data_IF_958923460857
#
_entry.id   IF_958923460857
#
_cell.length_a   1.000
_cell.length_b   1.000
_cell.length_c   1.000
_cell.angle_alpha   90.00
_cell.angle_beta   90.00
_cell.angle_gamma   90.00
#
_symmetry.space_group_name_H-M   'P 1'
#
loop_
_entity.id
_entity.type
_entity.pdbx_description
1 polymer ?
#
# COMPACT_ATOMS: atom_id res chain seq x y z
N UNK A 1 8.59 -8.56 -10.02
CA UNK A 1 7.67 -8.43 -9.62
C UNK A 1 6.88 -7.23 -9.79
N UNK A 2 5.67 -7.13 -9.92
CA UNK A 2 4.26 -6.25 -10.08
C UNK A 2 4.88 -5.07 -8.91
N UNK A 3 4.72 -4.35 -8.96
CA UNK A 3 5.11 -3.32 -7.98
C UNK A 3 3.28 -1.89 -7.62
N UNK A 4 3.17 -2.19 -6.75
CA UNK A 4 2.03 -1.95 -6.47
C UNK A 4 1.61 -0.64 -5.37
N UNK A 5 0.61 0.11 -5.19
CA UNK A 5 0.59 1.28 -4.15
C UNK A 5 -0.86 1.16 -4.29
N UNK A 6 -1.50 1.03 -2.76
CA UNK A 6 -2.48 1.38 -2.22
C UNK A 6 -2.87 2.48 -2.12
N UNK A 7 -4.40 3.25 -2.39
CA UNK A 7 -4.74 4.25 -1.95
C UNK A 7 -6.15 4.02 -1.50
N UNK A 8 -5.81 4.55 -0.21
CA UNK A 8 -7.03 3.55 1.03
C UNK A 8 -6.24 3.01 2.23
N UNK A 9 -6.41 2.32 3.43
CA UNK A 9 -6.24 1.62 4.41
C UNK A 9 -7.54 0.87 5.12
N UNK A 10 -8.30 1.09 5.06
CA UNK A 10 -9.31 0.06 5.63
C UNK A 10 -9.74 -1.13 6.00
N UNK A 11 -10.44 -2.34 6.39
CA UNK A 11 -10.38 -3.34 6.12
C UNK A 11 -9.95 -4.26 4.79
N UNK A 12 -10.82 -3.72 3.57
CA UNK A 12 -10.22 -4.56 2.91
C UNK A 12 -8.99 -4.63 2.33
N UNK A 13 -8.25 -3.12 2.12
CA UNK A 13 -6.88 -2.79 2.10
C UNK A 13 -6.15 -3.68 3.28
N UNK A 14 -6.44 -3.94 4.08
CA UNK A 14 -5.38 -4.67 5.25
C UNK A 14 -5.49 -6.29 4.63
N UNK A 15 -6.32 -6.73 4.43
CA UNK A 15 -6.84 -7.91 4.26
C UNK A 15 -6.17 -8.30 2.62
N UNK A 16 -6.13 -7.52 1.86
CA UNK A 16 -5.20 -7.67 0.60
C UNK A 16 -4.11 -7.15 0.34
N UNK A 17 -3.37 -6.19 1.73
CA UNK A 17 -1.98 -6.15 1.78
C UNK A 17 -1.67 -7.78 2.78
N UNK A 18 -2.02 -8.02 3.36
CA UNK A 18 -1.58 -9.29 4.15
C UNK A 18 -1.31 -10.98 2.77
N UNK A 19 -2.51 -10.51 1.95
CA UNK A 19 -2.29 -11.63 0.72
C UNK A 19 -1.71 -11.36 -0.17
N UNK A 20 -1.14 -10.13 -0.42
CA UNK A 20 -0.28 -9.58 -1.49
C UNK A 20 1.46 -9.92 -0.68
N UNK A 21 1.47 -9.93 0.65
CA UNK A 21 2.41 -10.16 1.64
C UNK A 21 2.91 -11.34 1.29
N UNK A 22 2.42 -12.15 1.10
CA UNK A 22 2.65 -14.06 0.50
C UNK A 22 2.95 -14.00 -0.66
N UNK A 23 2.71 -12.97 -1.73
CA UNK A 23 3.06 -13.22 -3.21
C UNK A 23 4.55 -12.96 -3.29
N UNK A 24 5.58 -13.87 -3.34
CA UNK A 24 6.45 -13.42 -4.21
C UNK A 24 6.78 -12.35 -5.73
N UNK A 25 5.66 -12.48 -6.08
CA UNK A 25 5.31 -11.62 -7.39
C UNK A 25 5.32 -10.35 -7.42
N UNK A 26 4.67 -9.93 -5.95
CA UNK A 26 3.80 -8.80 -5.87
C UNK A 26 4.95 -8.30 -4.73
N UNK A 27 4.90 -6.51 -5.18
CA UNK A 27 5.88 -5.84 -3.95
C UNK A 27 4.55 -4.31 -3.58
N UNK A 28 4.31 -4.45 -2.74
CA UNK A 28 3.86 -3.59 -2.09
C UNK A 28 4.69 -2.36 -1.35
N UNK A 29 4.90 -1.07 -2.45
CA UNK A 29 6.17 -0.31 -2.10
C UNK A 29 5.43 1.42 -1.63
N UNK A 30 4.14 1.31 -1.66
CA UNK A 30 3.42 2.18 -0.79
C UNK A 30 1.95 2.21 -0.52
N UNK A 31 1.79 2.79 0.49
CA UNK A 31 0.11 3.18 0.85
C UNK A 31 0.10 4.95 1.31
N UNK A 32 -1.13 5.16 0.30
CA UNK A 32 -1.84 6.59 0.70
C UNK A 32 -2.88 6.16 1.69
N UNK A 33 -2.82 6.46 2.77
CA UNK A 33 -3.48 6.70 3.92
C UNK A 33 -3.78 8.29 4.47
N UNK A 34 -5.44 8.94 4.26
CA UNK A 34 -5.09 10.09 4.94
C UNK A 34 -5.27 10.42 6.14
N UNK A 35 -5.08 9.09 7.03
CA UNK A 35 -4.47 8.88 8.29
C UNK A 35 -3.62 7.86 8.62
N UNK A 36 -2.17 8.18 9.27
CA UNK A 36 -0.96 7.87 9.42
C UNK A 36 -1.50 5.74 10.18
N UNK A 37 -2.00 4.64 10.04
CA UNK A 37 -2.15 4.45 11.23
C UNK A 37 -0.99 4.38 12.53
N UNK A 38 -1.08 3.53 13.56
CA UNK A 38 -0.39 4.17 14.23
C UNK A 38 0.67 2.59 14.22
N UNK A 39 0.23 2.06 13.64
CA UNK A 39 0.97 0.19 13.59
C UNK A 39 1.47 0.38 11.98
N UNK A 40 2.88 0.18 12.15
CA UNK A 40 3.62 -0.28 10.61
C UNK A 40 3.90 -1.62 10.44
N UNK A 41 3.34 -1.54 9.63
CA UNK A 41 3.16 -2.96 8.92
C UNK A 41 4.35 -4.01 8.39
N UNK A 42 5.13 -2.86 7.73
CA UNK A 42 7.06 -3.32 7.36
C UNK A 42 7.40 -1.70 6.91
N UNK A 43 8.58 -1.90 7.77
CA UNK A 43 9.71 -0.37 7.34
C UNK A 43 9.59 -0.58 6.00
N UNK A 44 9.20 -1.36 4.92
CA UNK A 44 9.92 -1.24 3.70
C UNK A 44 8.34 -0.66 2.92
N UNK A 45 7.23 -0.61 3.52
CA UNK A 45 6.16 0.01 2.85
C UNK A 45 6.17 1.38 3.45
N UNK A 46 6.41 2.45 2.39
CA UNK A 46 6.21 3.73 2.77
C UNK A 46 4.40 4.44 2.75
N UNK A 47 4.48 4.94 4.05
CA UNK A 47 2.98 5.55 4.17
C UNK A 47 2.92 6.91 3.90
N UNK A 48 2.27 7.66 3.21
CA UNK A 48 1.87 8.77 2.65
C UNK A 48 0.28 9.00 2.55
N UNK A 49 0.19 10.49 3.09
CA UNK A 49 -0.51 10.82 2.83
C UNK A 49 -0.95 12.43 2.30
N UNK A 50 0.38 12.33 0.96
CA UNK A 50 0.00 13.48 0.41
C UNK A 50 0.01 13.20 -1.45
N UNK A 51 -0.97 13.51 -2.08
CA UNK A 51 -0.59 12.77 -3.50
C UNK A 51 0.10 13.10 -4.64
N UNK A 52 1.11 14.26 -4.21
CA UNK A 52 2.40 14.90 -4.79
C UNK A 52 3.68 13.93 -4.36
N UNK A 53 3.36 12.61 -3.35
CA UNK A 53 4.01 12.02 -2.74
C UNK A 53 4.07 10.65 -3.85
N UNK A 54 2.97 10.39 -4.50
CA UNK A 54 2.88 9.31 -5.28
C UNK A 54 4.00 8.89 -6.37
N UNK A 55 4.27 7.59 -5.77
CA UNK A 55 5.34 7.22 -6.94
C UNK A 55 5.10 6.26 -8.22
N UNK A 56 5.62 6.41 -9.50
CA UNK A 56 5.11 5.61 -10.32
C UNK A 56 4.92 3.86 -9.99
N UNK A 57 4.18 3.10 -10.08
CA UNK A 57 4.00 1.53 -10.18
C UNK A 57 3.39 1.11 -11.60
N UNK A 58 3.42 -0.18 -11.45
CA UNK A 58 2.78 -1.00 -12.26
C UNK A 58 1.06 -1.12 -12.17
N UNK A 59 0.92 -0.58 -11.31
CA UNK A 59 -1.07 -0.76 -10.49
C UNK A 59 -1.29 -0.21 -9.44
N UNK A 60 -2.08 0.75 -9.01
CA UNK A 60 -2.51 1.47 -8.29
C UNK A 60 -4.10 0.47 -7.73
N UNK A 61 -4.02 -0.11 -6.50
CA UNK A 61 -4.82 -0.52 -6.05
C UNK A 61 -5.73 -0.11 -5.18
N UNK A 62 -7.13 0.77 -5.38
CA UNK A 62 -8.04 1.78 -4.93
C UNK A 62 -9.63 0.73 -3.81
N UNK A 63 -9.12 1.09 -2.40
CA UNK A 63 -9.93 0.87 -1.39
C UNK A 63 -10.64 1.62 -0.24
N UNK A 64 -10.90 2.29 -0.84
CA UNK A 64 -11.66 3.58 0.11
C UNK A 64 -12.55 3.00 1.10
#
# INVERSE_FOLDING_TARGET
MIKISFIGFGNVAQHLIHAFNESREVKIVQIFARNKPAHSFSPEIEFISDWEKLIPVDVFIISV
#
